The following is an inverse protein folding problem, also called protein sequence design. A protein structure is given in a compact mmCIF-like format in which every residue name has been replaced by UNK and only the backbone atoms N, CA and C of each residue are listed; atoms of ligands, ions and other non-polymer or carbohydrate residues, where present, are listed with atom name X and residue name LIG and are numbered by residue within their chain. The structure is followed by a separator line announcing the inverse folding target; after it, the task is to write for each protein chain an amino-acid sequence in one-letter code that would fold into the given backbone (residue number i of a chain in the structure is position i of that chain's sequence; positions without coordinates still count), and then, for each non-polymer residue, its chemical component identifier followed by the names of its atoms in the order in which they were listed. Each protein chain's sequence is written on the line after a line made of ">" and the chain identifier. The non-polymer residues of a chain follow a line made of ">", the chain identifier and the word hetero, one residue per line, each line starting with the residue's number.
data_IF_226388082141
#
_entry.id   IF_226388082141
#
_cell.length_a   1.000
_cell.length_b   1.000
_cell.length_c   1.000
_cell.angle_alpha   90.00
_cell.angle_beta   90.00
_cell.angle_gamma   90.00
#
_symmetry.space_group_name_H-M   'P 1'
#
loop_
_entity.id
_entity.type
_entity.pdbx_description
1 polymer ?
#
# COMPACT_ATOMS: atom_id res chain seq x y z
N UNK A 1 -34.45 -5.38 3.38
CA UNK A 1 -33.35 -4.68 4.00
C UNK A 1 -32.61 -4.69 2.72
N UNK A 2 -32.58 -3.34 1.96
CA UNK A 2 -31.80 -3.28 0.77
C UNK A 2 -30.82 -2.86 1.52
N UNK A 3 -29.27 -3.50 0.92
CA UNK A 3 -28.24 -3.16 0.99
C UNK A 3 -27.89 -2.38 0.20
N UNK A 4 -27.52 -1.47 0.62
CA UNK A 4 -26.42 -0.21 -0.62
C UNK A 4 -25.36 -0.56 -0.61
N UNK A 5 -24.99 -1.06 -1.58
CA UNK A 5 -23.38 -1.81 -1.71
C UNK A 5 -23.25 -0.66 -2.79
N UNK A 6 -22.17 0.07 -2.03
CA UNK A 6 -21.38 1.13 -2.70
C UNK A 6 -20.27 0.77 -3.68
N UNK A 7 -20.74 0.56 -4.91
CA UNK A 7 -19.75 0.29 -5.92
C UNK A 7 -18.52 0.88 -5.94
N UNK A 8 -17.72 1.04 -4.93
CA UNK A 8 -16.35 1.64 -5.31
C UNK A 8 -15.94 0.96 -6.49
N UNK A 9 -15.86 1.92 -7.45
CA UNK A 9 -14.70 1.50 -9.03
C UNK A 9 -13.33 1.23 -8.61
N UNK A 10 -13.05 0.14 -8.17
CA UNK A 10 -11.65 -0.51 -8.58
C UNK A 10 -11.08 -0.81 -9.46
N UNK A 11 -11.23 0.47 -10.69
CA UNK A 11 -10.91 0.33 -11.96
C UNK A 11 -9.60 -0.72 -12.01
N UNK A 12 -9.80 -1.73 -12.86
CA UNK A 12 -8.49 -2.25 -13.00
C UNK A 12 -6.96 -1.60 -13.35
N UNK A 13 -7.39 -0.57 -13.58
CA UNK A 13 -6.15 0.74 -13.89
C UNK A 13 -5.69 0.99 -12.44
N UNK A 14 -6.39 1.00 -11.31
CA UNK A 14 -7.15 1.73 -10.19
C UNK A 14 -5.21 1.91 -9.33
N UNK A 15 -4.60 1.49 -9.90
CA UNK A 15 -3.13 1.99 -8.91
C UNK A 15 -3.12 3.32 -9.39
N UNK A 16 -2.76 4.22 -8.36
CA UNK A 16 -2.70 5.92 -8.78
C UNK A 16 -1.21 5.87 -9.16
N UNK A 17 -1.17 6.48 -10.22
CA UNK A 17 0.53 7.39 -10.94
C UNK A 17 0.42 8.54 -10.61
N UNK A 18 1.77 9.38 -11.07
CA UNK A 18 2.28 10.24 -10.37
C UNK A 18 2.22 11.38 -9.27
N UNK A 19 1.81 11.95 -9.02
CA UNK A 19 1.37 12.33 -7.64
C UNK A 19 0.69 12.14 -6.70
N UNK A 20 -0.53 11.13 -7.60
CA UNK A 20 -1.31 10.45 -6.22
C UNK A 20 -0.59 9.32 -6.13
N UNK A 21 0.49 8.95 -6.58
CA UNK A 21 1.35 7.95 -6.53
C UNK A 21 2.18 8.18 -5.38
N UNK A 22 2.79 9.46 -5.58
CA UNK A 22 3.77 9.77 -4.37
C UNK A 22 3.39 10.38 -3.11
N UNK A 23 2.28 10.86 -3.21
CA UNK A 23 1.46 11.52 -2.21
C UNK A 23 1.14 10.15 -0.92
N UNK A 24 0.33 8.74 -1.43
CA UNK A 24 -0.74 8.69 -1.27
C UNK A 24 -2.24 9.17 -0.50
N UNK A 25 -2.35 10.35 -0.65
CA UNK A 25 -3.08 11.14 -0.01
C UNK A 25 -4.60 11.10 -0.57
N UNK A 26 -5.49 10.42 0.50
CA UNK A 26 -6.62 10.04 0.04
C UNK A 26 -7.46 10.92 -0.80
N UNK A 27 -7.61 10.34 -2.11
CA UNK A 27 -8.27 11.35 -2.53
C UNK A 27 -10.18 11.45 -2.53
N UNK A 28 -10.47 9.91 -2.24
CA UNK A 28 -12.02 9.67 -1.55
C UNK A 28 -12.57 10.11 -0.97
N UNK A 29 -12.40 11.50 -0.81
CA UNK A 29 -13.32 12.53 0.28
C UNK A 29 -13.86 11.78 1.79
N UNK A 30 -13.04 10.99 1.80
CA UNK A 30 -13.29 10.48 2.99
C UNK A 30 -12.14 11.22 4.07
N UNK A 31 -12.41 11.18 5.43
CA UNK A 31 -11.79 11.75 6.46
C UNK A 31 -10.91 10.38 6.70
N UNK A 32 -9.32 11.11 7.32
CA UNK A 32 -8.21 10.49 7.68
C UNK A 32 -8.44 9.82 9.00
N UNK A 33 -8.14 8.80 9.19
CA UNK A 33 -7.96 7.70 10.45
C UNK A 33 -7.35 8.16 11.19
N UNK A 34 -7.64 8.18 12.34
CA UNK A 34 -7.51 8.88 13.28
C UNK A 34 -7.80 8.11 15.03
N UNK A 35 -8.41 7.04 14.03
CA UNK A 35 -8.37 5.79 15.47
C UNK A 35 -7.67 4.90 15.31
N UNK A 36 -7.18 4.19 16.40
CA UNK A 36 -6.27 2.52 16.17
C UNK A 36 -7.15 1.84 14.83
N UNK A 37 -6.14 1.69 14.11
CA UNK A 37 -6.41 0.93 13.08
C UNK A 37 -6.82 -0.60 13.06
N UNK A 38 -7.88 -1.86 12.84
CA UNK A 38 -7.58 -2.86 13.35
C UNK A 38 -6.58 -4.20 12.83
N UNK A 39 -6.02 -2.63 11.14
CA UNK A 39 -5.22 -3.47 10.19
C UNK A 39 -3.42 -3.33 10.85
N UNK A 40 -2.73 -3.80 10.70
CA UNK A 40 -1.23 -3.85 11.22
C UNK A 40 -0.23 -3.99 10.71
N UNK A 41 0.65 -3.28 10.40
CA UNK A 41 1.77 -3.43 9.94
C UNK A 41 3.23 -4.04 10.93
N UNK A 42 3.77 -4.96 10.33
CA UNK A 42 5.02 -5.10 11.32
C UNK A 42 6.19 -5.62 10.28
N UNK A 43 7.38 -4.88 10.92
CA UNK A 43 8.51 -4.70 9.88
C UNK A 43 9.39 -5.29 10.84
N UNK A 44 10.31 -6.32 10.36
CA UNK A 44 11.50 -7.00 10.59
C UNK A 44 12.88 -7.30 9.93
N UNK A 45 14.00 -6.93 10.32
CA UNK A 45 14.94 -7.16 9.58
C UNK A 45 15.18 -8.38 9.95
N UNK A 46 15.40 -9.13 8.63
CA UNK A 46 16.54 -10.27 8.26
C UNK A 46 17.84 -10.62 8.37
N UNK A 47 18.24 -10.71 9.60
CA UNK A 47 19.84 -11.17 10.00
C UNK A 47 20.53 -11.36 8.92
N UNK A 48 21.67 -10.46 7.99
CA UNK A 48 22.55 -11.22 6.80
C UNK A 48 22.24 -10.37 5.87
N UNK A 49 20.94 -9.79 5.55
CA UNK A 49 20.48 -9.38 4.05
C UNK A 49 19.88 -7.70 4.64
N UNK A 50 20.13 -7.06 3.42
CA UNK A 50 19.61 -5.59 3.30
C UNK A 50 18.21 -5.48 2.98
N UNK A 51 17.20 -6.66 3.34
CA UNK A 51 16.22 -6.65 3.05
C UNK A 51 15.22 -6.83 4.53
N UNK A 52 14.24 -5.89 4.74
CA UNK A 52 13.20 -5.85 5.05
C UNK A 52 12.10 -6.93 5.00
N UNK A 53 11.50 -7.60 5.86
CA UNK A 53 10.21 -8.47 5.86
C UNK A 53 9.22 -7.46 6.43
N UNK A 54 8.33 -7.16 5.78
CA UNK A 54 7.11 -6.44 5.75
C UNK A 54 5.61 -7.33 6.12
N UNK A 55 5.20 -7.24 7.38
CA UNK A 55 4.00 -8.16 7.24
C UNK A 55 2.58 -6.96 7.35
N UNK A 56 1.81 -7.65 6.55
CA UNK A 56 0.43 -6.65 6.76
C UNK A 56 -0.81 -7.40 7.34
N UNK A 57 -1.78 -7.43 8.47
CA UNK A 57 -2.37 -8.51 8.97
C UNK A 57 -3.19 -7.43 9.63
N UNK A 58 -4.72 -8.03 9.82
CA UNK A 58 -5.17 -7.78 10.99
C UNK A 58 -5.80 -9.12 11.26
N UNK A 59 -5.74 -8.87 13.08
CA UNK A 59 -6.50 -9.85 13.86
C UNK A 59 -7.39 -10.22 14.09
N UNK A 60 -8.56 -9.30 13.54
CA UNK A 60 -9.86 -9.26 13.65
C UNK A 60 -11.00 -8.93 12.59
N UNK A 61 -10.24 -8.96 11.40
CA UNK A 61 -10.96 -8.46 9.98
C UNK A 61 -10.03 -8.91 8.97
N UNK A 62 -10.91 -8.62 7.57
CA UNK A 62 -10.03 -8.72 6.26
C UNK A 62 -9.71 -7.31 5.34
N UNK A 63 -8.96 -7.28 4.63
CA UNK A 63 -8.75 -6.75 3.36
C UNK A 63 -9.14 -7.38 2.06
N UNK A 64 -9.24 -5.99 1.33
CA UNK A 64 -9.77 -6.42 -0.04
C UNK A 64 -8.61 -6.21 -1.12
N UNK A 65 -7.36 -5.68 -0.48
CA UNK A 65 -6.58 -5.18 -1.14
C UNK A 65 -5.66 -4.41 -0.08
N UNK A 66 -4.37 -3.64 -0.75
CA UNK A 66 -3.55 -2.45 -0.04
C UNK A 66 -2.49 -1.75 -1.36
N UNK A 67 -2.81 -0.91 -0.73
CA UNK A 67 -1.17 -0.33 -1.21
C UNK A 67 0.22 0.38 -0.28
N UNK A 68 0.80 0.11 -0.38
CA UNK A 68 1.96 0.59 0.56
C UNK A 68 3.48 1.18 0.00
N UNK A 69 3.80 1.92 0.57
CA UNK A 69 5.11 2.53 0.04
C UNK A 69 6.01 3.11 1.30
N UNK A 70 7.42 2.56 0.76
CA UNK A 70 8.55 2.96 1.68
C UNK A 70 8.75 4.05 1.99
N UNK A 71 8.72 5.18 2.74
CA UNK A 71 9.57 6.39 3.03
C UNK A 71 10.45 6.38 3.34
N UNK A 72 11.72 7.63 3.61
CA UNK A 72 12.51 7.57 4.84
C UNK A 72 12.34 8.24 5.93
N UNK A 73 12.87 7.53 6.91
CA UNK A 73 12.31 7.96 8.43
C UNK A 73 12.22 9.14 8.47
N UNK A 74 13.93 10.11 8.06
CA UNK A 74 14.19 11.00 8.40
C UNK A 74 13.82 12.36 7.60
N UNK A 75 12.98 12.02 6.68
CA UNK A 75 11.94 12.45 5.65
C UNK A 75 10.67 11.98 5.15
N UNK A 76 9.47 12.02 5.47
CA UNK A 76 8.54 11.19 5.33
C UNK A 76 8.21 11.89 3.69
N UNK A 77 8.53 12.92 3.46
CA UNK A 77 8.04 13.43 1.99
C UNK A 77 8.87 12.62 1.01
N UNK A 78 9.77 12.01 1.55
CA UNK A 78 10.91 11.51 0.34
C UNK A 78 10.41 9.54 0.94
N UNK A 79 10.47 9.25 -0.77
CA UNK A 79 10.44 7.93 -1.37
C UNK A 79 11.91 6.94 -0.62
N UNK A 80 12.30 6.13 0.07
CA UNK A 80 13.19 4.70 0.08
C UNK A 80 13.76 4.62 -1.70
N UNK A 81 14.75 4.52 -1.28
CA UNK A 81 15.90 4.36 -2.61
C UNK A 81 15.65 2.62 -2.00
N UNK A 82 14.85 1.53 -2.94
CA UNK A 82 14.98 0.83 -2.41
C UNK A 82 13.34 -0.09 -3.41
N UNK A 83 13.21 -1.36 -3.12
CA UNK A 83 12.68 -1.56 -4.12
C UNK A 83 11.86 -3.28 -3.07
N UNK A 84 10.09 -3.09 -3.65
CA UNK A 84 9.51 -4.36 -2.91
C UNK A 84 9.51 -5.75 -3.69
N UNK A 85 9.80 -6.55 -3.17
CA UNK A 85 9.65 -7.74 -4.02
C UNK A 85 8.12 -8.31 -3.96
N UNK A 86 8.06 -8.59 -5.11
CA UNK A 86 6.47 -8.77 -5.69
C UNK A 86 6.26 -10.47 -5.86
N UNK A 87 4.98 -11.05 -5.63
CA UNK A 87 4.73 -12.19 -6.11
C UNK A 87 3.13 -11.92 -6.66
N UNK A 88 2.38 -13.29 -6.65
CA UNK A 88 1.18 -13.63 -7.68
C UNK A 88 0.43 -12.54 -7.48
N UNK A 89 0.25 -12.30 -5.83
CA UNK A 89 -0.64 -11.39 -5.34
C UNK A 89 -0.15 -10.00 -5.30
N UNK A 90 1.04 -9.26 -5.95
CA UNK A 90 0.86 -8.07 -5.28
C UNK A 90 2.30 -7.85 -6.49
N UNK A 91 1.67 -6.42 -7.00
CA UNK A 91 2.37 -5.75 -7.92
C UNK A 91 3.05 -4.08 -7.44
N UNK A 92 4.24 -4.16 -7.75
CA UNK A 92 5.14 -3.16 -7.64
C UNK A 92 4.71 -1.85 -8.67
N UNK A 93 4.75 -0.39 -8.04
CA UNK A 93 4.31 0.95 -8.57
C UNK A 93 5.53 1.26 -9.00
N UNK A 94 5.77 1.81 -10.10
CA UNK A 94 6.49 2.86 -9.77
C UNK A 94 6.11 4.54 -9.76
N UNK A 95 5.84 4.87 -8.87
CA UNK A 95 5.26 6.50 -8.72
C UNK A 95 6.49 7.72 -9.00
N UNK A 96 7.51 7.35 -9.64
CA UNK A 96 8.14 8.50 -9.65
C UNK A 96 9.12 8.18 -11.32
N UNK A 97 9.33 7.36 -11.80
CA UNK A 97 9.68 6.89 -12.91
C UNK A 97 11.46 6.18 -12.65
N UNK A 98 11.67 5.70 -11.39
CA UNK A 98 12.88 5.21 -11.20
C UNK A 98 13.05 4.18 -9.83
N UNK A 99 12.03 4.26 -8.83
CA UNK A 99 12.23 2.76 -8.15
C UNK A 99 10.82 2.59 -7.70
N UNK A 100 10.48 1.06 -7.92
CA UNK A 100 9.78 0.08 -7.50
C UNK A 100 9.34 0.35 -5.91
N UNK A 101 9.36 1.69 -5.41
CA UNK A 101 9.06 1.52 -4.22
C UNK A 101 8.05 1.84 -3.70
N UNK A 102 6.59 1.59 -4.46
CA UNK A 102 5.15 1.36 -3.58
C UNK A 102 5.06 0.00 -4.03
N UNK A 103 4.14 -0.54 -3.52
CA UNK A 103 3.19 -2.09 -3.72
C UNK A 103 2.21 -2.05 -3.71
N UNK A 104 1.15 -2.33 -4.25
CA UNK A 104 -0.28 -2.64 -4.52
C UNK A 104 -0.57 -4.14 -4.39
N UNK A 105 -1.94 -4.55 -4.11
CA UNK A 105 -2.26 -5.53 -4.33
C UNK A 105 -3.13 -6.21 -5.46
N UNK A 106 -2.76 -7.33 -6.38
CA UNK A 106 -3.61 -7.42 -7.47
C UNK A 106 -4.32 -8.70 -7.17
N UNK A 107 -5.70 -8.73 -7.40
CA UNK A 107 -6.70 -9.90 -7.70
C UNK A 107 -6.57 -10.20 -8.83
N UNK A 108 -6.25 -11.74 -9.03
CA UNK A 108 -6.15 -12.52 -10.06
C UNK A 108 -7.74 -13.15 -10.26
N UNK A 109 -8.37 -12.77 -10.50
CA UNK A 109 -9.97 -13.27 -10.92
C UNK A 109 -10.10 -13.90 -11.85
#
# INVERSE_FOLDING_TARGET
>A
MTTNVNIIDAYSNGAPNGEACRTLYPGHGVDKQYGRSSYRINASVRFNDSKIVVTLYSPSDTFLGFIMQARLHSDREMLVNGQFSTDEHTQALDCLGEYFNAQRFISKI
#
